data_IF_755117341824
#
_entry.id   IF_755117341824
#
_cell.length_a   1.000
_cell.length_b   1.000
_cell.length_c   1.000
_cell.angle_alpha   90.00
_cell.angle_beta   90.00
_cell.angle_gamma   90.00
#
_symmetry.space_group_name_H-M   'P 1'
#
loop_
_entity.id
_entity.type
_entity.pdbx_description
1 polymer ?
#
# COMPACT_ATOMS: atom_id res chain seq x y z
N UNK A 1 14.22 -16.89 -11.23
CA UNK A 1 13.48 -14.94 -11.42
C UNK A 1 12.63 -14.94 -11.91
N UNK A 2 11.48 -15.68 -10.87
CA UNK A 2 10.24 -15.54 -10.64
C UNK A 2 9.74 -14.18 -10.37
N UNK A 3 10.44 -14.10 -9.15
CA UNK A 3 9.85 -12.84 -8.30
C UNK A 3 10.11 -11.60 -9.14
N UNK A 4 11.13 -11.44 -9.90
CA UNK A 4 11.48 -10.02 -10.46
C UNK A 4 10.68 -10.04 -11.72
N UNK A 5 9.82 -11.52 -12.24
CA UNK A 5 9.21 -11.19 -13.75
C UNK A 5 7.77 -10.42 -13.26
N UNK A 6 7.24 -11.40 -11.76
CA UNK A 6 6.37 -11.00 -11.47
C UNK A 6 5.78 -9.33 -10.91
N UNK A 7 6.78 -8.79 -9.89
CA UNK A 7 7.37 -7.74 -10.04
C UNK A 7 6.90 -6.77 -11.38
N UNK A 8 7.99 -6.75 -12.57
CA UNK A 8 8.13 -6.37 -13.75
C UNK A 8 6.55 -6.42 -14.58
N UNK A 9 5.88 -7.61 -14.85
CA UNK A 9 4.73 -7.76 -15.06
C UNK A 9 3.39 -7.46 -14.61
N UNK A 10 3.74 -6.99 -13.32
CA UNK A 10 2.32 -6.18 -12.49
C UNK A 10 2.64 -5.04 -12.77
N UNK A 11 3.72 -4.29 -12.50
CA UNK A 11 4.14 -3.03 -12.71
C UNK A 11 3.74 -2.51 -14.19
N UNK A 12 3.92 -3.55 -15.57
CA UNK A 12 3.27 -3.39 -16.37
C UNK A 12 1.87 -3.46 -16.69
N UNK A 13 0.94 -3.83 -16.10
CA UNK A 13 -0.65 -3.38 -15.85
C UNK A 13 -0.82 -1.93 -15.20
N UNK A 14 -0.22 -2.19 -14.18
CA UNK A 14 -0.69 -1.55 -12.72
C UNK A 14 -0.43 -0.01 -12.74
N UNK A 15 0.92 0.91 -13.65
CA UNK A 15 1.33 1.36 -13.73
C UNK A 15 0.25 2.07 -15.00
N UNK A 16 -0.06 1.47 -16.52
CA UNK A 16 -1.29 2.28 -16.96
C UNK A 16 -2.31 2.28 -16.81
N UNK A 17 -2.91 1.49 -16.12
CA UNK A 17 -4.41 1.05 -15.54
C UNK A 17 -4.40 2.27 -14.47
N UNK A 18 -3.48 2.58 -13.63
CA UNK A 18 -3.53 3.62 -12.46
C UNK A 18 -3.77 5.24 -12.93
N UNK A 19 -3.05 5.06 -14.52
CA UNK A 19 -3.11 6.15 -15.41
C UNK A 19 -4.87 6.64 -15.95
N UNK A 20 -5.04 5.36 -16.28
CA UNK A 20 -6.24 5.45 -16.84
C UNK A 20 -7.27 5.74 -15.95
N UNK A 21 -7.01 4.97 -14.66
CA UNK A 21 -8.15 5.23 -13.64
C UNK A 21 -8.41 6.41 -13.04
N UNK A 22 -6.94 7.33 -12.84
CA UNK A 22 -6.66 8.56 -11.96
C UNK A 22 -7.10 9.62 -13.74
N UNK A 23 -7.26 9.39 -14.29
CA UNK A 23 -7.89 10.22 -15.83
C UNK A 23 -9.44 10.21 -15.49
N UNK A 24 -10.14 8.88 -15.97
CA UNK A 24 -11.61 8.87 -15.54
C UNK A 24 -12.04 9.12 -14.03
N UNK A 25 -11.58 9.00 -13.08
CA UNK A 25 -11.85 9.39 -11.66
C UNK A 25 -10.80 10.50 -11.11
N UNK A 26 -10.64 11.72 -11.25
CA UNK A 26 -9.51 12.09 -10.83
C UNK A 26 -10.05 12.73 -9.51
N UNK A 27 -11.29 12.76 -9.13
CA UNK A 27 -11.71 12.97 -7.67
C UNK A 27 -11.40 12.08 -6.70
N UNK A 28 -11.64 12.21 -5.27
CA UNK A 28 -11.70 11.19 -4.56
C UNK A 28 -12.97 10.27 -4.59
N UNK A 29 -12.89 8.95 -4.59
CA UNK A 29 -14.06 8.27 -4.99
C UNK A 29 -14.35 7.27 -3.26
N UNK A 30 -15.75 7.03 -3.38
CA UNK A 30 -16.24 6.13 -1.80
C UNK A 30 -15.41 6.67 -0.93
N UNK A 31 -14.83 5.70 0.07
CA UNK A 31 -14.34 6.52 1.19
C UNK A 31 -13.20 7.32 1.04
N UNK A 32 -12.37 7.40 -0.48
CA UNK A 32 -11.71 8.15 -0.18
C UNK A 32 -11.65 10.12 0.11
N UNK A 33 -13.53 9.93 0.22
CA UNK A 33 -13.77 11.42 0.32
C UNK A 33 -13.28 12.02 2.19
N UNK A 34 -12.80 10.92 2.73
CA UNK A 34 -11.93 11.14 3.85
C UNK A 34 -11.17 10.95 3.73
N UNK A 35 -10.18 9.88 3.26
CA UNK A 35 -9.12 9.39 3.62
C UNK A 35 -8.17 10.53 3.02
N UNK A 36 -8.60 11.03 1.65
CA UNK A 36 -7.41 12.00 0.77
C UNK A 36 -7.38 12.89 1.77
N UNK A 37 -8.49 13.99 1.94
CA UNK A 37 -8.42 14.85 2.63
C UNK A 37 -7.62 14.70 4.69
N UNK A 38 -7.50 13.88 4.99
CA UNK A 38 -7.00 13.09 5.93
C UNK A 38 -5.40 13.13 5.65
N UNK A 39 -4.86 11.95 4.79
CA UNK A 39 -3.58 12.18 4.24
C UNK A 39 -2.94 13.45 3.92
N UNK A 40 -4.21 14.70 2.98
CA UNK A 40 -3.20 15.92 2.48
C UNK A 40 -2.70 16.84 3.97
N UNK A 41 -4.15 16.60 5.02
CA UNK A 41 -3.36 17.12 6.21
C UNK A 41 -1.90 16.81 6.91
N UNK A 42 -2.01 15.36 6.84
CA UNK A 42 -1.03 15.22 7.55
C UNK A 42 0.19 15.47 6.56
N UNK A 43 0.10 15.67 5.08
CA UNK A 43 1.27 16.01 4.38
C UNK A 43 1.53 17.40 5.11
N UNK A 44 0.55 18.41 4.96
CA UNK A 44 1.35 19.70 5.83
C UNK A 44 1.33 19.39 6.77
N UNK A 45 1.97 18.73 7.77
CA UNK A 45 2.25 18.65 9.01
C UNK A 45 1.15 18.65 10.00
N UNK A 46 -0.04 18.69 9.56
CA UNK A 46 -1.09 18.63 10.67
C UNK A 46 -1.73 17.76 11.30
N UNK A 47 -0.30 16.80 11.97
CA UNK A 47 -0.29 15.46 12.20
C UNK A 47 -1.44 15.07 13.33
N UNK A 48 -2.06 16.46 14.01
CA UNK A 48 -3.34 16.16 15.16
C UNK A 48 -4.65 15.88 14.44
N UNK A 49 -4.45 16.74 13.54
CA UNK A 49 -6.01 16.57 12.55
C UNK A 49 -6.51 14.99 12.46
N UNK A 50 -7.67 14.65 12.79
CA UNK A 50 -8.53 13.79 12.59
C UNK A 50 -9.96 13.87 12.53
N UNK A 51 -10.07 13.07 11.13
CA UNK A 51 -11.89 13.39 11.17
C UNK A 51 -12.49 12.33 11.28
N UNK A 52 -13.51 12.50 12.62
CA UNK A 52 -13.99 11.67 13.19
C UNK A 52 -14.88 10.84 12.18
N UNK A 53 -15.21 10.53 11.10
CA UNK A 53 -15.74 9.60 9.72
C UNK A 53 -14.88 8.76 9.93
N UNK A 54 -13.70 8.65 10.25
CA UNK A 54 -12.28 8.26 9.65
C UNK A 54 -12.86 7.07 11.02
N UNK A 55 -12.76 5.55 10.97
CA UNK A 55 -13.06 4.30 11.63
C UNK A 55 -11.26 3.59 11.76
N UNK A 56 -10.60 3.97 10.68
CA UNK A 56 -9.60 2.66 10.74
C UNK A 56 -8.52 3.73 11.15
N UNK A 57 -6.63 3.25 11.55
CA UNK A 57 -5.80 3.48 12.41
C UNK A 57 -4.85 4.00 10.73
N UNK A 58 -4.19 5.32 11.70
CA UNK A 58 -3.74 6.57 10.17
C UNK A 58 -2.53 5.72 9.68
N UNK A 59 -2.21 4.58 10.08
CA UNK A 59 -1.27 3.84 9.31
C UNK A 59 -0.75 4.07 7.65
N UNK A 60 -1.95 3.97 7.28
CA UNK A 60 -1.37 4.01 5.71
C UNK A 60 -1.32 5.59 5.17
N UNK A 61 -1.78 6.69 5.97
CA UNK A 61 -0.93 7.75 6.17
C UNK A 61 0.37 8.13 6.03
N UNK A 62 0.68 7.17 6.89
CA UNK A 62 2.36 7.42 7.62
C UNK A 62 3.43 6.66 6.35
N UNK A 63 2.95 5.74 5.92
CA UNK A 63 3.10 5.02 4.57
C UNK A 63 3.21 5.67 3.56
N UNK A 64 2.15 6.28 3.01
CA UNK A 64 1.99 7.46 2.17
C UNK A 64 2.86 8.49 2.37
N UNK A 65 3.33 9.23 3.38
CA UNK A 65 3.82 10.21 4.05
C UNK A 65 5.54 9.65 3.64
N UNK A 66 5.61 8.76 4.15
CA UNK A 66 7.46 7.91 3.28
C UNK A 66 7.39 7.72 2.10
N UNK A 67 5.90 7.22 1.04
CA UNK A 67 5.99 6.96 -0.38
C UNK A 67 6.13 8.19 -1.08
N UNK A 68 5.64 9.70 -1.05
CA UNK A 68 5.89 10.52 -1.18
C UNK A 68 7.38 11.54 -1.32
N UNK A 69 7.79 11.37 0.40
CA UNK A 69 9.03 11.56 0.43
C UNK A 69 9.72 10.71 -0.20
N UNK A 70 9.93 9.49 -0.85
CA UNK A 70 11.04 8.82 -1.63
C UNK A 70 10.56 9.11 -3.11
N UNK A 71 9.49 9.56 -3.26
CA UNK A 71 8.90 10.21 -5.11
C UNK A 71 10.43 11.52 -4.97
N UNK A 72 9.84 12.15 -4.21
CA UNK A 72 10.83 13.95 -4.08
C UNK A 72 11.98 14.02 -2.76
N UNK A 73 12.76 13.03 -2.89
CA UNK A 73 14.17 13.56 -2.01
C UNK A 73 14.30 14.86 -1.76
N UNK A 74 14.20 15.29 -3.53
CA UNK A 74 15.03 16.52 -3.67
C UNK A 74 13.93 18.09 -2.33
N UNK A 75 12.67 17.66 -2.43
CA UNK A 75 11.85 18.11 -1.68
C UNK A 75 12.63 18.42 0.10
N UNK A 76 13.11 17.15 0.46
CA UNK A 76 13.59 17.48 1.76
C UNK A 76 14.72 18.01 1.87
N UNK A 77 15.41 17.87 0.58
CA UNK A 77 17.27 18.46 0.84
C UNK A 77 16.89 20.19 0.67
N UNK A 78 15.84 20.62 0.02
CA UNK A 78 15.93 22.16 -0.32
C UNK A 78 14.70 22.91 0.47
N UNK A 79 14.59 22.07 1.69
CA UNK A 79 13.86 22.80 2.76
C UNK A 79 12.24 22.83 2.45
N UNK A 80 12.13 22.29 1.34
CA UNK A 80 10.29 22.70 1.22
C UNK A 80 9.67 22.59 2.39
N UNK A 81 8.72 23.59 2.08
CA UNK A 81 7.75 24.64 2.74
C UNK A 81 6.36 23.10 2.80
N UNK A 82 5.39 23.47 3.52
CA UNK A 82 4.18 22.82 3.58
C UNK A 82 3.56 22.70 2.81
N UNK A 83 3.60 23.90 2.29
CA UNK A 83 2.90 24.33 0.82
C UNK A 83 3.71 23.29 -0.68
N UNK A 84 4.21 23.23 -0.61
CA UNK A 84 4.71 21.67 -1.80
C UNK A 84 4.87 20.61 -1.77
N UNK A 85 5.15 20.04 -0.26
CA UNK A 85 4.99 18.89 0.07
C UNK A 85 3.18 18.67 0.29
N UNK A 86 2.25 19.34 0.08
CA UNK A 86 0.81 19.60 0.06
C UNK A 86 0.35 18.95 -1.49
N UNK A 87 1.10 20.16 -2.43
CA UNK A 87 0.56 19.80 -3.73
C UNK A 87 1.48 18.33 -4.19
N UNK A 88 2.59 17.88 -3.79
CA UNK A 88 2.85 16.53 -4.04
C UNK A 88 1.93 15.58 -3.62
N UNK A 89 1.27 15.95 -2.49
CA UNK A 89 -0.21 14.61 -2.07
C UNK A 89 -1.11 14.72 -2.40
N UNK A 90 -1.06 14.86 -3.96
CA UNK A 90 -2.49 14.86 -4.75
C UNK A 90 -3.28 13.37 -4.71
N UNK A 91 -4.06 13.02 -4.61
CA UNK A 91 -5.23 12.08 -5.18
C UNK A 91 -4.40 10.98 -5.39
N UNK A 92 -4.12 11.07 -6.66
CA UNK A 92 -2.73 9.98 -7.62
C UNK A 92 -1.72 9.25 -7.27
N UNK A 93 -1.01 10.46 -6.41
CA UNK A 93 0.41 10.52 -5.71
C UNK A 93 -0.48 9.53 -4.44
N UNK A 94 -1.14 9.31 -3.57
CA UNK A 94 -1.56 9.11 -2.92
C UNK A 94 -2.13 7.50 -3.27
N UNK A 95 -3.06 7.55 -4.13
CA UNK A 95 -3.72 5.84 -4.83
C UNK A 95 -2.30 5.57 -5.26
N UNK A 96 -1.03 6.12 -5.74
CA UNK A 96 -0.16 4.91 -6.27
C UNK A 96 0.75 4.35 -4.85
N UNK A 97 0.19 4.65 -3.80
CA UNK A 97 0.91 4.07 -2.48
C UNK A 97 0.28 2.61 -2.44
N UNK A 98 -1.22 2.30 -2.88
CA UNK A 98 -1.49 0.91 -2.84
C UNK A 98 -1.19 0.20 -4.55
N UNK A 99 -0.61 1.04 -5.73
CA UNK A 99 -0.09 0.26 -6.75
C UNK A 99 1.38 -0.45 -6.29
N UNK A 100 2.46 0.63 -5.47
CA UNK A 100 3.47 -0.03 -5.23
C UNK A 100 3.22 -1.16 -3.91
N UNK A 101 2.30 -1.31 -3.00
CA UNK A 101 1.74 -2.31 -2.96
C UNK A 101 1.52 -3.57 -3.20
N UNK A 102 0.67 -3.61 -4.68
CA UNK A 102 0.14 -4.30 -4.79
C UNK A 102 1.35 -5.24 -5.68
N UNK A 103 2.71 -4.60 -6.16
CA UNK A 103 3.49 -5.17 -7.03
C UNK A 103 4.24 -6.22 -5.70
N UNK A 104 4.30 -5.31 -4.39
CA UNK A 104 5.11 -6.10 -2.94
C UNK A 104 4.30 -7.28 -3.08
N UNK A 105 2.89 -7.02 -2.82
CA UNK A 105 1.51 -8.42 -2.90
C UNK A 105 2.06 -9.60 -3.40
N UNK A 106 2.18 -9.52 -4.78
CA UNK A 106 2.39 -10.32 -5.92
C UNK A 106 3.91 -10.88 -5.89
N UNK A 107 4.83 -10.11 -5.48
CA UNK A 107 6.17 -10.67 -5.12
C UNK A 107 6.06 -12.04 -3.79
N UNK A 108 5.52 -11.21 -3.03
CA UNK A 108 5.66 -11.86 -2.04
C UNK A 108 4.65 -13.39 -1.67
N UNK A 109 3.44 -13.17 -2.76
CA UNK A 109 2.82 -14.48 -3.12
C UNK A 109 3.36 -15.58 -3.94
N UNK A 110 4.31 -14.64 -4.91
CA UNK A 110 5.61 -15.96 -5.18
C UNK A 110 6.39 -16.45 -4.21
N UNK A 111 6.75 -16.17 -3.54
CA UNK A 111 7.68 -16.17 -2.44
C UNK A 111 7.14 -17.01 -1.30
N UNK A 112 6.08 -17.24 -1.32
CA UNK A 112 5.10 -18.34 -0.62
C UNK A 112 4.80 -19.19 -1.40
N UNK A 113 4.73 -19.13 -2.29
CA UNK A 113 4.40 -19.84 -3.63
C UNK A 113 5.05 -20.76 -3.57
N UNK A 114 6.24 -20.43 -3.93
CA UNK A 114 7.85 -21.30 -3.86
C UNK A 114 8.11 -22.10 -2.84
N UNK A 115 8.12 -21.26 -1.50
CA UNK A 115 8.07 -22.39 -0.20
C UNK A 115 6.99 -22.97 -0.07
N UNK A 116 6.06 -22.88 -0.03
CA UNK A 116 5.28 -24.57 0.04
C UNK A 116 5.08 -25.32 -0.52
N UNK A 117 5.63 -25.06 -2.17
CA UNK A 117 6.08 -25.68 -3.07
C UNK A 117 7.38 -25.66 -3.95
N UNK A 118 8.32 -26.23 -3.43
CA UNK A 118 9.93 -26.10 -3.38
C UNK A 118 9.99 -26.74 -5.19
N UNK A 119 9.18 -28.16 -5.44
CA UNK A 119 9.40 -28.87 -6.75
C UNK A 119 8.13 -27.69 -7.98
N UNK A 120 7.88 -26.84 -7.49
CA UNK A 120 7.13 -26.17 -8.79
C UNK A 120 8.04 -25.52 -9.12
N UNK A 121 7.72 -25.57 -10.84
CA UNK A 121 8.69 -24.67 -12.01
C UNK A 121 8.53 -22.86 -11.37
N UNK A 122 9.90 -22.12 -11.55
CA UNK A 122 9.49 -20.73 -11.43
C UNK A 122 8.07 -20.52 -12.37
N UNK A 123 8.07 -21.28 -13.51
CA UNK A 123 6.77 -20.66 -14.46
C UNK A 123 5.73 -20.44 -13.93
N UNK A 124 5.56 -21.74 -13.45
CA UNK A 124 3.84 -22.25 -13.08
C UNK A 124 3.51 -21.20 -11.61
N UNK A 125 4.84 -21.45 -10.76
CA UNK A 125 4.76 -20.29 -9.38
C UNK A 125 4.18 -18.35 -9.86
N UNK A 126 5.18 -18.10 -11.20
CA UNK A 126 5.12 -16.56 -11.39
C UNK A 126 3.64 -16.69 -12.37
N UNK A 127 2.91 -17.81 -12.78
CA UNK A 127 1.58 -17.75 -13.50
C UNK A 127 0.37 -17.56 -12.24
N UNK A 128 0.97 -18.54 -11.47
CA UNK A 128 -0.03 -18.28 -10.23
C UNK A 128 -0.34 -17.08 -9.82
N UNK A 129 1.01 -16.55 -8.95
CA UNK A 129 0.94 -15.04 -8.08
C UNK A 129 0.13 -13.70 -9.21
N UNK A 130 0.72 -14.24 -10.86
CA UNK A 130 0.08 -13.10 -11.65
C UNK A 130 -1.83 -13.22 -11.36
N UNK A 131 -2.04 -14.81 -11.67
CA UNK A 131 -3.42 -14.46 -11.46
C UNK A 131 -4.07 -14.18 -10.32
N UNK A 132 -3.45 -14.56 -8.67
CA UNK A 132 -3.83 -14.25 -7.68
C UNK A 132 -3.46 -12.34 -7.93
N UNK A 133 -2.78 -11.88 -8.58
CA UNK A 133 -2.75 -10.12 -8.92
C UNK A 133 -3.86 -9.69 -9.66
N UNK A 134 -4.48 -10.49 -10.39
CA UNK A 134 -5.36 -10.30 -11.15
C UNK A 134 -6.60 -10.34 -10.27
N UNK A 135 -7.24 -11.11 -9.51
CA UNK A 135 -8.02 -11.40 -8.57
C UNK A 135 -8.90 -9.58 -8.40
N UNK A 136 -10.30 -9.86 -8.64
CA UNK A 136 -10.98 -8.49 -9.02
C UNK A 136 -11.02 -7.71 -7.96
N UNK A 137 -10.82 -8.36 -7.04
CA UNK A 137 -11.38 -7.92 -5.82
C UNK A 137 -9.84 -6.75 -5.48
N UNK A 138 -8.81 -7.36 -5.50
CA UNK A 138 -7.74 -7.19 -4.95
C UNK A 138 -7.02 -6.05 -6.55
N UNK A 139 -7.29 -6.37 -7.50
CA UNK A 139 -7.80 -5.47 -8.63
C UNK A 139 -7.87 -4.55 -8.57
N UNK A 140 -8.66 -4.25 -7.91
CA UNK A 140 -10.24 -2.93 -7.80
C UNK A 140 -9.58 -2.16 -6.55
N UNK A 141 -8.99 -2.39 -5.41
CA UNK A 141 -8.22 -1.28 -4.53
C UNK A 141 -6.72 -1.05 -4.86
N UNK A 142 -6.25 -1.82 -5.97
CA UNK A 142 -4.72 -1.44 -6.31
C UNK A 142 -5.27 0.01 -6.75
N UNK A 143 -6.24 0.21 -7.31
CA UNK A 143 -5.87 1.91 -7.94
C UNK A 143 -6.65 2.78 -7.17
N UNK A 144 -7.20 2.87 -5.71
CA UNK A 144 -8.38 3.04 -5.03
C UNK A 144 -7.31 3.61 -3.49
N UNK A 145 -7.46 4.39 -2.94
CA UNK A 145 -6.57 5.02 -1.62
C UNK A 145 -7.48 4.50 -0.78
N UNK A 146 -7.17 3.13 -0.07
CA UNK A 146 -7.90 1.94 0.95
C UNK A 146 -6.54 1.32 1.48
N UNK A 147 -7.14 0.93 2.81
CA UNK A 147 -5.89 0.06 3.57
C UNK A 147 -5.66 -1.19 3.78
N UNK A 148 -6.21 -2.38 2.35
CA UNK A 148 -6.80 -3.34 1.96
C UNK A 148 -5.25 -3.58 1.43
N UNK A 149 -5.10 -3.31 0.77
CA UNK A 149 -3.79 -3.61 0.41
C UNK A 149 -2.69 -3.53 0.48
N UNK A 150 -2.15 -2.63 1.29
CA UNK A 150 -1.18 -2.21 2.53
C UNK A 150 -1.34 -3.67 3.24
N UNK A 151 -2.55 -3.82 4.00
CA UNK A 151 -2.81 -4.88 4.99
C UNK A 151 -2.92 -6.07 4.37
N UNK A 152 -3.12 -6.50 3.24
CA UNK A 152 -2.56 -7.76 2.65
C UNK A 152 -1.23 -8.10 2.86
N UNK A 153 -0.58 -6.90 1.87
CA UNK A 153 0.90 -6.96 2.08
C UNK A 153 1.41 -7.30 3.24
N UNK A 154 1.10 -6.82 3.85
CA UNK A 154 1.79 -7.17 5.44
C UNK A 154 1.10 -8.35 6.37
N UNK A 155 -0.41 -8.83 6.06
CA UNK A 155 0.03 -9.56 6.55
C UNK A 155 0.93 -11.09 5.68
N UNK A 156 0.88 -10.84 4.47
CA UNK A 156 1.55 -11.34 3.69
C UNK A 156 3.03 -11.94 4.25
N UNK A 157 3.33 -10.60 4.09
CA UNK A 157 4.83 -10.39 4.30
C UNK A 157 5.26 -11.12 5.97
N UNK A 158 3.76 -11.04 7.12
CA UNK A 158 4.05 -12.14 8.67
C UNK A 158 4.33 -13.47 8.21
N UNK A 159 2.87 -13.65 6.96
CA UNK A 159 2.95 -14.96 6.90
C UNK A 159 4.31 -15.59 6.61
N UNK A 160 4.93 -14.93 5.67
CA UNK A 160 6.09 -15.70 4.95
C UNK A 160 7.18 -15.73 5.71
N UNK A 161 7.56 -14.29 6.86
CA UNK A 161 7.96 -14.70 8.29
C UNK A 161 7.74 -16.12 8.89
N UNK A 162 7.27 -16.14 9.39
CA UNK A 162 6.16 -17.31 9.87
C UNK A 162 6.81 -18.28 8.78
N UNK A 163 6.30 -18.31 8.69
CA UNK A 163 6.36 -19.50 7.38
C UNK A 163 7.94 -20.08 7.47
N UNK A 164 8.88 -19.08 6.96
CA UNK A 164 10.71 -19.17 7.73
C UNK A 164 11.21 -19.67 8.72
N UNK A 165 10.03 -19.22 9.93
CA UNK A 165 10.71 -19.45 11.01
C UNK A 165 11.15 -18.24 11.54
N UNK A 166 11.24 -16.83 11.11
CA UNK A 166 11.79 -15.91 11.71
C UNK A 166 10.35 -15.46 12.85
N UNK A 167 10.23 -15.30 14.38
CA UNK A 167 8.94 -15.18 14.68
C UNK A 167 9.43 -13.68 15.21
N UNK A 168 10.12 -13.56 15.40
CA UNK A 168 10.37 -11.82 15.83
C UNK A 168 10.02 -11.19 14.78
N UNK A 169 10.35 -11.27 13.53
CA UNK A 169 10.12 -10.45 12.25
C UNK A 169 8.31 -10.74 11.83
N UNK A 170 7.52 -11.81 12.27
CA UNK A 170 6.59 -12.10 12.26
C UNK A 170 5.62 -11.22 12.83
N UNK A 171 5.91 -11.30 14.72
CA UNK A 171 5.68 -10.50 15.55
C UNK A 171 5.43 -9.06 15.29
N UNK A 172 6.60 -8.52 14.69
CA UNK A 172 6.97 -6.80 14.67
C UNK A 172 6.45 -6.42 13.79
N UNK A 173 6.15 -7.36 12.33
CA UNK A 173 5.25 -7.05 11.23
C UNK A 173 3.66 -6.87 11.25
N UNK A 174 3.49 -8.18 12.15
CA UNK A 174 1.86 -8.16 12.56
C UNK A 174 1.36 -7.37 13.48
N UNK A 175 2.28 -6.69 14.77
CA UNK A 175 2.31 -5.60 15.41
C UNK A 175 2.01 -4.22 14.56
N UNK A 176 2.94 -3.86 13.43
CA UNK A 176 2.57 -2.81 12.39
C UNK A 176 1.11 -2.91 11.56
N UNK A 177 1.05 -4.61 11.74
CA UNK A 177 0.11 -4.00 10.65
C UNK A 177 -1.75 -4.14 11.42
N UNK A 178 -1.22 -3.83 12.59
CA UNK A 178 -2.65 -3.52 13.60
C UNK A 178 -2.44 -2.06 13.40
N UNK A 179 -1.27 -1.15 13.25
CA UNK A 179 -1.64 0.01 12.99
C UNK A 179 -1.92 0.96 11.64
N UNK A 180 -2.12 -0.36 10.96
CA UNK A 180 -2.55 0.00 9.65
C UNK A 180 -4.20 -0.78 9.38
N UNK A 181 -4.80 -1.61 10.20
CA UNK A 181 -5.45 -2.33 9.95
C UNK A 181 -6.72 -2.35 11.40
N UNK A 182 -6.63 -2.39 12.85
CA UNK A 182 -6.94 -2.74 13.73
C UNK A 182 -7.52 -1.33 14.64
N UNK A 183 -8.98 -1.00 13.78
CA UNK A 183 -9.99 0.02 15.53
C UNK A 183 -8.94 0.32 16.47
N UNK A 184 -9.01 1.85 15.63
CA UNK A 184 -8.83 2.83 17.19
C UNK A 184 -9.91 3.20 17.66
N UNK A 185 -10.22 1.73 18.38
CA UNK A 185 -11.64 2.35 19.20
C UNK A 185 -10.78 3.27 20.55
N UNK A 186 -9.59 3.98 20.47
CA UNK A 186 -9.28 4.81 21.76
C UNK A 186 -9.31 5.53 21.69
N UNK A 187 -9.82 6.44 20.27
CA UNK A 187 -9.57 7.81 20.16
C UNK A 187 -11.34 8.64 19.91
N UNK A 188 -12.07 7.91 20.18
CA UNK A 188 -14.27 8.02 20.28
C UNK A 188 -14.06 8.36 21.94
N UNK A 189 -12.91 8.73 22.22
CA UNK A 189 -13.43 9.31 23.88
C UNK A 189 -12.63 10.13 24.39
N UNK A 190 -12.05 10.99 24.06
CA UNK A 190 -11.40 12.31 24.25
C UNK A 190 -11.87 13.53 23.80
#
# INVERSE_FOLDING_TARGET
MGKIAVAAITSLWVIPMSIIVNHIVPGPYMDEIFHVPQAQQYCKGNLRSWDPMITTPPGLYYLSLAHVASLFPGMLLMGATSQSFSEACSTSVLRSTNAVFAVLCGVLVFEIIRFLGPNLSDRKATLMALVMSLYPLHWFFTFLYYTDVASLTAFLAMYLACLRKRYFLSAFVSLLNQFVVLLFELQIRL
#
